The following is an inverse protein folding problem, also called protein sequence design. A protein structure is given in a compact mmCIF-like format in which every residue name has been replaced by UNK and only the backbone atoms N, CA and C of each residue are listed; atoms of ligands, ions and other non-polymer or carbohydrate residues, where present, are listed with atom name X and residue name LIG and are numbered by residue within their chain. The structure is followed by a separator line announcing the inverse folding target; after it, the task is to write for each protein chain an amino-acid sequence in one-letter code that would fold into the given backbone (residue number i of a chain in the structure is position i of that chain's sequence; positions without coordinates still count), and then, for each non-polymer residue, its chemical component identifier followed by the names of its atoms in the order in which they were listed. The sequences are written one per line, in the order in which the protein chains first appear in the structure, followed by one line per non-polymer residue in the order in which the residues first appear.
data_IF_257112191836
#
_entry.id   IF_257112191836
#
_cell.length_a   1.000
_cell.length_b   1.000
_cell.length_c   1.000
_cell.angle_alpha   90.00
_cell.angle_beta   90.00
_cell.angle_gamma   90.00
#
_symmetry.space_group_name_H-M   'P 1'
#
loop_
_entity.id
_entity.type
_entity.pdbx_description
1 polymer ?
#
# COMPACT_ATOMS: atom_id res chain seq x y z
N UNK A 1 21.86 38.79 51.21
CA UNK A 1 20.28 38.83 51.42
C UNK A 1 19.87 37.76 50.85
N UNK A 2 19.88 36.51 50.86
CA UNK A 2 19.45 35.75 52.26
C UNK A 2 18.05 36.06 51.82
N UNK A 3 17.62 34.43 52.22
CA UNK A 3 16.48 33.82 52.61
C UNK A 3 15.77 32.82 51.25
N UNK A 4 15.52 31.67 52.11
CA UNK A 4 15.59 30.81 53.27
C UNK A 4 14.67 29.08 52.82
N UNK A 5 15.32 28.41 52.76
CA UNK A 5 14.46 27.16 52.81
C UNK A 5 13.22 26.88 53.82
N UNK A 6 12.36 26.44 53.58
CA UNK A 6 11.47 25.89 54.56
C UNK A 6 11.24 24.11 53.84
N UNK A 7 11.56 23.25 54.93
CA UNK A 7 11.12 21.89 54.55
C UNK A 7 10.19 21.34 55.00
N UNK A 8 9.71 20.70 54.40
CA UNK A 8 8.95 19.61 55.55
C UNK A 8 7.65 19.64 55.71
N UNK A 9 6.94 18.49 54.98
CA UNK A 9 5.38 18.03 56.23
C UNK A 9 5.47 16.42 55.90
N UNK A 10 6.06 15.53 56.37
CA UNK A 10 5.72 14.37 56.74
C UNK A 10 4.28 14.00 56.93
N UNK A 11 4.01 13.05 56.64
CA UNK A 11 2.65 12.40 57.15
C UNK A 11 3.20 11.00 57.25
N UNK A 12 2.99 10.64 58.59
CA UNK A 12 3.01 9.25 59.14
C UNK A 12 1.55 8.94 59.25
N UNK A 13 1.42 7.47 59.58
CA UNK A 13 0.37 7.14 59.93
C UNK A 13 -0.68 6.95 60.79
N UNK A 14 -1.07 6.57 59.96
CA UNK A 14 -2.44 5.91 61.18
C UNK A 14 -3.28 4.27 60.42
N UNK A 15 -3.20 3.31 61.44
CA UNK A 15 -3.72 2.52 60.86
C UNK A 15 -5.33 1.53 61.46
N UNK A 16 -5.96 1.64 61.08
CA UNK A 16 -7.22 1.20 61.91
C UNK A 16 -7.53 0.01 60.80
N UNK A 17 -7.79 -0.67 61.39
CA UNK A 17 -8.96 -2.36 61.27
C UNK A 17 -10.40 -2.28 61.10
N UNK A 18 -10.76 -2.82 59.85
CA UNK A 18 -12.22 -3.28 59.92
C UNK A 18 -12.33 -4.12 58.73
N UNK A 19 -12.50 -5.66 59.00
CA UNK A 19 -13.08 -6.55 58.28
C UNK A 19 -14.60 -6.61 59.54
N UNK A 20 -15.72 -7.13 58.80
CA UNK A 20 -15.76 -7.89 57.66
C UNK A 20 -17.07 -7.53 57.29
N UNK A 21 -17.55 -8.39 56.03
CA UNK A 21 -18.86 -9.04 55.62
C UNK A 21 -18.88 -9.90 54.19
N UNK A 22 -18.96 -10.57 54.49
CA UNK A 22 -19.40 -11.44 53.24
C UNK A 22 -20.71 -10.67 52.23
N UNK A 23 -20.53 -10.44 51.51
CA UNK A 23 -21.52 -10.42 49.96
C UNK A 23 -21.41 -11.05 48.68
N UNK A 24 -21.97 -11.92 48.83
CA UNK A 24 -21.71 -12.81 47.35
C UNK A 24 -22.78 -12.16 46.84
N UNK A 25 -22.50 -11.01 45.87
CA UNK A 25 -22.97 -10.40 44.67
C UNK A 25 -22.42 -11.29 43.48
N UNK A 26 -23.52 -12.21 42.93
CA UNK A 26 -23.50 -12.45 41.33
C UNK A 26 -22.59 -11.57 40.51
N UNK A 27 -21.67 -12.26 39.98
CA UNK A 27 -21.07 -11.84 38.76
C UNK A 27 -21.60 -12.11 37.50
N UNK A 28 -22.09 -11.12 37.40
CA UNK A 28 -22.83 -11.07 35.93
C UNK A 28 -21.28 -10.35 35.38
N UNK A 29 -20.79 -11.45 34.79
CA UNK A 29 -20.20 -11.19 33.44
C UNK A 29 -20.34 -10.58 32.51
N UNK A 30 -20.18 -9.17 32.04
CA UNK A 30 -21.23 -8.93 30.48
C UNK A 30 -20.18 -9.81 29.48
N UNK A 31 -21.50 -10.30 28.65
CA UNK A 31 -21.58 -11.12 27.95
C UNK A 31 -20.71 -10.16 26.97
N UNK A 32 -19.27 -10.39 26.55
CA UNK A 32 -18.32 -10.09 25.83
C UNK A 32 -18.72 -10.30 24.01
N UNK A 33 -19.99 -9.62 23.63
CA UNK A 33 -20.37 -9.77 22.50
C UNK A 33 -18.92 -10.10 21.20
N UNK A 34 -18.63 -11.14 21.02
CA UNK A 34 -17.39 -11.24 19.96
C UNK A 34 -17.98 -10.29 18.77
N UNK A 35 -17.09 -9.27 18.03
CA UNK A 35 -17.72 -8.45 17.10
C UNK A 35 -17.46 -9.35 15.89
N UNK A 36 -18.69 -9.04 15.50
CA UNK A 36 -19.30 -9.77 14.21
C UNK A 36 -17.99 -9.64 12.77
N UNK A 37 -17.49 -10.36 12.41
CA UNK A 37 -16.72 -10.66 11.85
C UNK A 37 -16.65 -9.75 10.53
N UNK A 38 -15.93 -8.80 10.61
CA UNK A 38 -15.94 -7.63 9.49
C UNK A 38 -15.62 -7.90 8.06
N UNK A 39 -16.56 -7.33 6.93
CA UNK A 39 -17.28 -7.45 5.93
C UNK A 39 -15.83 -8.00 5.22
N UNK A 40 -15.73 -9.41 4.85
CA UNK A 40 -14.39 -9.65 3.86
C UNK A 40 -14.75 -8.19 2.61
N UNK A 41 -13.66 -7.51 2.64
CA UNK A 41 -13.64 -6.53 1.46
C UNK A 41 -12.84 -7.39 0.21
N UNK A 42 -13.62 -7.58 -0.96
CA UNK A 42 -12.70 -8.39 -1.88
C UNK A 42 -11.46 -7.34 -2.28
N UNK A 43 -9.92 -7.54 -2.49
CA UNK A 43 -9.17 -6.58 -3.23
C UNK A 43 -9.30 -7.28 -4.67
N UNK A 44 -9.05 -6.44 -5.71
CA UNK A 44 -8.94 -6.84 -6.55
C UNK A 44 -7.59 -6.38 -7.36
N UNK A 45 -7.21 -7.13 -7.90
CA UNK A 45 -5.52 -6.75 -8.72
C UNK A 45 -6.04 -6.28 -10.00
N UNK A 46 -5.53 -5.11 -9.98
CA UNK A 46 -5.17 -4.34 -11.70
C UNK A 46 -4.04 -4.14 -12.54
N UNK A 47 -4.22 -4.33 -13.79
CA UNK A 47 -2.94 -4.32 -14.59
C UNK A 47 -2.25 -3.09 -14.88
N UNK A 48 -3.34 -1.92 -14.42
CA UNK A 48 -2.62 -0.97 -14.88
C UNK A 48 -2.80 0.45 -13.46
N UNK A 49 -1.60 0.99 -12.69
CA UNK A 49 -1.47 1.98 -12.26
C UNK A 49 -1.13 3.09 -12.97
N UNK A 50 -2.73 4.07 -11.98
CA UNK A 50 -2.27 5.58 -13.01
C UNK A 50 -2.15 6.34 -12.15
N UNK A 51 -0.85 7.31 -12.35
CA UNK A 51 -0.26 8.08 -11.62
C UNK A 51 -0.67 9.54 -11.38
N UNK A 52 -0.46 10.70 -11.07
CA UNK A 52 0.07 12.00 -10.70
C UNK A 52 1.16 12.36 -10.89
N UNK A 53 1.73 12.95 -11.87
CA UNK A 53 3.75 13.79 -11.88
C UNK A 53 3.37 15.47 -11.80
N UNK A 54 3.58 16.26 -11.32
CA UNK A 54 4.24 17.75 -11.04
C UNK A 54 5.68 18.19 -11.58
N UNK A 55 5.66 18.68 -12.43
CA UNK A 55 7.01 19.53 -12.22
C UNK A 55 6.49 21.03 -11.64
N UNK A 56 7.81 20.78 -10.92
CA UNK A 56 7.60 21.60 -9.86
C UNK A 56 8.13 23.29 -10.32
N UNK A 57 9.16 23.00 -11.40
CA UNK A 57 9.95 24.23 -12.18
C UNK A 57 8.70 24.53 -13.02
N UNK A 58 8.04 24.08 -13.70
CA UNK A 58 7.36 24.47 -15.04
C UNK A 58 5.99 24.75 -14.12
N UNK A 59 5.52 24.29 -13.20
CA UNK A 59 3.94 23.82 -12.64
C UNK A 59 2.88 22.70 -13.68
N UNK A 60 3.77 21.82 -14.45
CA UNK A 60 2.82 21.32 -15.55
C UNK A 60 3.03 20.35 -14.33
N UNK A 61 1.45 19.76 -14.60
CA UNK A 61 0.55 18.45 -14.21
C UNK A 61 0.12 17.58 -14.92
N UNK A 62 0.89 16.67 -15.27
CA UNK A 62 0.16 15.11 -16.00
C UNK A 62 0.01 14.11 -15.51
N UNK A 63 -1.22 13.10 -15.70
CA UNK A 63 -1.47 12.05 -15.24
C UNK A 63 -1.09 10.88 -16.50
N UNK A 64 -0.25 10.01 -16.25
CA UNK A 64 0.45 9.00 -16.99
C UNK A 64 -0.55 7.53 -16.43
N UNK A 65 -0.58 6.76 -17.48
CA UNK A 65 -0.67 4.90 -17.26
C UNK A 65 0.30 4.14 -16.89
N UNK A 66 0.55 3.55 -15.75
CA UNK A 66 2.00 2.57 -16.04
C UNK A 66 1.42 1.17 -15.82
N UNK A 67 1.81 0.17 -16.75
CA UNK A 67 1.70 -1.25 -16.58
C UNK A 67 2.42 -1.60 -15.88
N UNK A 68 1.54 -2.63 -14.72
CA UNK A 68 2.69 -3.60 -13.86
C UNK A 68 3.74 -4.18 -14.17
N UNK A 69 4.88 -3.70 -13.80
CA UNK A 69 5.81 -4.27 -13.63
C UNK A 69 7.12 -3.65 -15.12
N UNK A 70 6.39 -2.15 -15.20
CA UNK A 70 6.68 -1.59 -16.66
C UNK A 70 6.92 -0.42 -15.83
N UNK A 71 8.18 0.05 -16.50
CA UNK A 71 8.79 1.52 -15.99
C UNK A 71 8.78 2.15 -16.64
N UNK A 72 7.99 3.49 -16.51
CA UNK A 72 7.32 4.71 -17.33
C UNK A 72 8.44 5.67 -17.07
N UNK A 73 9.15 6.73 -17.86
CA UNK A 73 9.92 7.83 -17.55
C UNK A 73 9.27 8.80 -17.28
N UNK A 74 9.38 9.68 -15.89
CA UNK A 74 8.78 11.12 -15.91
C UNK A 74 9.54 12.13 -15.29
N UNK A 75 10.32 12.81 -16.38
CA UNK A 75 11.45 14.19 -15.56
C UNK A 75 12.44 12.97 -15.56
N UNK A 76 13.12 13.22 -14.24
CA UNK A 76 14.22 12.34 -14.08
C UNK A 76 13.86 11.20 -13.08
N UNK A 77 12.54 10.92 -13.18
CA UNK A 77 12.11 10.02 -12.49
C UNK A 77 11.87 8.79 -13.08
N UNK A 78 11.82 7.43 -12.88
CA UNK A 78 11.25 6.09 -13.53
C UNK A 78 10.61 5.81 -12.01
N UNK A 79 9.11 5.11 -12.89
CA UNK A 79 8.12 4.91 -11.84
C UNK A 79 8.33 3.64 -12.29
N UNK A 80 7.80 2.35 -11.27
CA UNK A 80 7.60 1.43 -11.42
C UNK A 80 6.36 0.94 -10.54
N UNK A 81 5.35 0.31 -10.80
CA UNK A 81 4.47 0.15 -9.99
C UNK A 81 4.42 -1.71 -10.06
N UNK A 82 4.48 -2.58 -8.85
CA UNK A 82 4.50 -3.65 -9.03
C UNK A 82 3.71 -4.33 -8.48
N UNK A 83 2.50 -3.71 -8.08
CA UNK A 83 1.48 -4.27 -7.65
C UNK A 83 0.15 -3.08 -7.68
N UNK A 84 -1.22 -2.70 -8.18
CA UNK A 84 -1.95 -1.98 -7.96
C UNK A 84 -3.75 -2.81 -7.67
N UNK A 85 -4.00 -2.57 -6.41
CA UNK A 85 -5.63 -2.76 -5.93
C UNK A 85 -6.19 -2.34 -5.79
N UNK A 86 -7.54 -2.43 -6.12
CA UNK A 86 -8.92 -1.64 -5.92
C UNK A 86 -9.83 -2.32 -4.79
N UNK A 87 -10.70 -1.82 -3.91
CA UNK A 87 -11.69 -2.34 -2.96
C UNK A 87 -12.64 -1.59 -3.74
N UNK A 88 -13.46 -2.05 -4.87
CA UNK A 88 -14.67 -1.62 -4.86
C UNK A 88 -15.86 -1.58 -4.24
N UNK A 89 -16.06 -3.03 -3.13
CA UNK A 89 -16.96 -2.87 -2.27
C UNK A 89 -17.41 -2.29 -1.06
N UNK A 90 -16.30 -1.80 -0.69
CA UNK A 90 -15.91 -1.18 0.72
C UNK A 90 -17.13 0.12 0.54
N UNK A 91 -17.11 0.30 1.94
CA UNK A 91 -18.19 1.70 2.34
C UNK A 91 -17.06 2.99 1.68
N UNK A 92 -15.66 3.16 1.66
CA UNK A 92 -14.90 3.80 0.78
C UNK A 92 -14.13 3.17 -0.05
N UNK A 93 -14.06 3.31 -1.39
CA UNK A 93 -13.05 2.72 -2.19
C UNK A 93 -11.62 2.93 -2.12
N UNK A 94 -11.41 1.95 -1.86
CA UNK A 94 -9.79 2.11 -1.70
C UNK A 94 -9.13 1.53 -2.58
N UNK A 95 -7.69 2.46 -3.21
CA UNK A 95 -6.56 1.79 -4.16
C UNK A 95 -5.88 2.25 -3.62
N UNK A 96 -4.16 1.26 -3.81
CA UNK A 96 -3.52 1.32 -3.23
C UNK A 96 -2.63 0.09 -4.27
N UNK A 97 -0.97 1.07 -4.20
CA UNK A 97 0.29 0.56 -5.31
C UNK A 97 1.22 0.22 -4.68
N UNK A 98 2.24 -0.67 -4.82
CA UNK A 98 2.96 -0.67 -4.52
C UNK A 98 4.34 -0.28 -5.34
N UNK A 99 4.89 0.62 -5.04
CA UNK A 99 5.73 1.56 -6.11
C UNK A 99 7.61 1.44 -5.77
N UNK A 100 7.98 1.31 -6.86
CA UNK A 100 9.45 1.55 -6.69
C UNK A 100 9.58 3.02 -7.59
N UNK A 101 10.28 3.75 -7.09
CA UNK A 101 10.72 4.96 -8.15
C UNK A 101 12.30 5.00 -7.74
N UNK A 102 12.77 5.26 -8.65
CA UNK A 102 14.45 5.93 -9.09
C UNK A 102 14.60 7.03 -9.86
N UNK A 103 15.64 7.73 -9.83
CA UNK A 103 15.95 9.14 -10.09
C UNK A 103 17.11 8.82 -10.91
N UNK A 104 17.50 9.33 -12.03
CA UNK A 104 18.37 9.56 -13.08
C UNK A 104 18.58 10.70 -12.97
N UNK A 105 19.98 10.59 -11.73
CA UNK A 105 21.01 11.63 -11.37
C UNK A 105 21.48 12.24 -12.43
N UNK A 106 22.13 13.62 -11.85
CA UNK A 106 22.92 14.31 -13.23
C UNK A 106 24.45 13.47 -14.16
N UNK A 107 24.83 12.84 -13.01
CA UNK A 107 25.87 12.14 -13.29
C UNK A 107 25.42 10.64 -14.27
N UNK A 108 24.12 10.35 -14.53
CA UNK A 108 23.42 9.12 -15.21
C UNK A 108 23.62 8.05 -14.69
N UNK A 109 23.55 8.36 -13.20
CA UNK A 109 23.48 7.12 -12.14
C UNK A 109 21.52 7.20 -11.79
N UNK A 110 21.20 6.32 -12.07
CA UNK A 110 20.39 4.98 -11.13
C UNK A 110 20.09 5.24 -9.50
N UNK A 111 19.70 5.80 -9.13
CA UNK A 111 19.12 5.62 -7.48
C UNK A 111 17.69 5.51 -7.09
N UNK A 112 17.91 4.23 -6.92
CA UNK A 112 16.38 4.43 -5.56
C UNK A 112 16.69 5.20 -4.74
N UNK A 113 15.12 6.21 -4.87
CA UNK A 113 14.81 7.09 -4.15
C UNK A 113 13.53 6.85 -3.26
N UNK A 114 12.86 6.10 -3.93
CA UNK A 114 11.35 5.61 -3.34
C UNK A 114 11.22 3.95 -3.32
N UNK A 115 10.53 3.16 -2.51
CA UNK A 115 9.99 2.10 -2.66
C UNK A 115 8.86 1.56 -1.57
N UNK A 116 7.64 1.60 -1.56
CA UNK A 116 6.52 1.01 -0.76
C UNK A 116 5.35 1.69 -1.21
N UNK A 117 4.10 1.61 -0.13
CA UNK A 117 2.99 1.79 -0.89
C UNK A 117 2.22 3.12 -1.07
N UNK A 118 1.62 3.28 -2.24
CA UNK A 118 0.80 4.45 -2.20
C UNK A 118 -0.52 4.12 -2.65
N UNK A 119 -1.42 5.30 -1.92
CA UNK A 119 -2.74 5.13 -1.58
C UNK A 119 -3.35 6.40 -2.19
N UNK A 120 -3.94 5.93 -3.25
CA UNK A 120 -4.84 6.85 -3.74
C UNK A 120 -5.67 8.48 -2.95
N UNK A 121 -6.34 7.56 -2.13
CA UNK A 121 -7.17 8.41 -1.18
C UNK A 121 -6.10 9.53 -0.12
N UNK A 122 -5.19 9.29 0.21
CA UNK A 122 -4.28 9.77 0.71
C UNK A 122 -2.62 10.49 0.42
N UNK A 123 -3.07 10.92 -0.97
CA UNK A 123 -1.65 11.00 -1.93
C UNK A 123 -0.48 11.52 -0.62
N UNK A 124 -0.85 12.41 0.52
CA UNK A 124 0.53 13.17 0.93
C UNK A 124 0.93 11.98 2.28
N UNK A 125 0.56 10.85 1.99
CA UNK A 125 0.92 9.80 3.33
C UNK A 125 2.45 9.20 2.56
N UNK A 126 2.28 8.60 1.56
CA UNK A 126 3.18 8.11 0.66
C UNK A 126 3.66 8.77 -0.52
N UNK A 127 4.10 9.82 -0.82
CA UNK A 127 4.13 10.14 -2.22
C UNK A 127 5.57 10.63 -2.18
N UNK A 128 6.16 10.52 -3.71
CA UNK A 128 7.47 10.86 -4.24
C UNK A 128 7.53 12.36 -4.45
N UNK A 129 8.44 12.74 -3.26
CA UNK A 129 8.72 13.85 -3.18
C UNK A 129 10.35 14.27 -3.80
N UNK A 130 10.58 14.80 -4.70
CA UNK A 130 11.83 14.95 -5.15
C UNK A 130 12.08 16.60 -5.09
N UNK A 131 13.03 16.60 -5.62
CA UNK A 131 13.10 18.50 -5.74
C UNK A 131 12.57 18.96 -6.42
N UNK A 132 12.94 18.54 -7.67
CA UNK A 132 11.73 18.84 -8.81
C UNK A 132 10.26 18.32 -9.40
N UNK A 133 10.18 17.09 -8.90
CA UNK A 133 9.45 16.18 -9.84
C UNK A 133 8.16 15.96 -8.15
N UNK A 134 7.19 15.61 -7.98
CA UNK A 134 6.61 14.99 -7.34
C UNK A 134 5.71 13.59 -7.93
N UNK A 135 5.42 12.85 -7.57
CA UNK A 135 4.40 11.61 -7.58
C UNK A 135 3.95 11.11 -7.13
N UNK A 136 2.51 11.08 -7.43
CA UNK A 136 1.76 10.09 -6.35
C UNK A 136 0.55 8.99 -7.22
N UNK A 137 -0.15 8.52 -6.63
CA UNK A 137 -1.07 7.20 -7.30
C UNK A 137 -2.26 8.27 -7.20
N UNK A 138 -2.94 7.66 -8.14
CA UNK A 138 -4.23 8.30 -8.54
C UNK A 138 -5.25 7.17 -8.53
N UNK A 139 -5.12 6.15 -9.32
CA UNK A 139 -6.19 4.94 -9.18
C UNK A 139 -5.20 3.90 -9.94
N UNK A 140 -6.15 2.73 -9.73
CA UNK A 140 -5.54 1.68 -10.70
C UNK A 140 -6.68 1.25 -11.53
N UNK A 141 -6.66 0.90 -12.58
CA UNK A 141 -7.39 0.40 -13.69
C UNK A 141 -7.05 -1.11 -14.54
N UNK A 142 -8.14 -1.63 -14.80
CA UNK A 142 -8.52 -2.92 -15.53
C UNK A 142 -8.26 -2.60 -17.08
N UNK A 143 -8.16 -1.53 -17.38
CA UNK A 143 -7.55 -1.14 -19.00
C UNK A 143 -7.08 0.35 -19.27
N UNK A 144 -6.43 0.50 -19.92
CA UNK A 144 -5.62 1.64 -20.18
C UNK A 144 -5.93 2.12 -21.81
N UNK A 145 -5.81 3.21 -21.85
CA UNK A 145 -5.60 4.08 -23.84
C UNK A 145 -4.65 3.70 -24.21
N UNK A 146 -3.10 3.49 -23.29
CA UNK A 146 -1.91 3.24 -23.45
C UNK A 146 -2.11 1.81 -24.16
N UNK A 147 -1.06 1.30 -25.21
CA UNK A 147 -1.23 -0.04 -25.94
C UNK A 147 -0.18 -0.55 -24.78
N UNK A 148 -0.67 -2.11 -24.45
CA UNK A 148 0.22 -2.77 -23.32
C UNK A 148 1.70 -3.18 -23.86
N UNK A 149 2.89 -3.06 -23.23
CA UNK A 149 3.82 -3.08 -23.85
C UNK A 149 4.38 -4.67 -24.24
N UNK A 150 4.83 -5.21 -24.85
CA UNK A 150 5.38 -6.42 -26.00
C UNK A 150 5.38 -7.13 -24.42
N UNK A 151 6.04 -6.85 -23.50
CA UNK A 151 6.12 -7.96 -22.59
C UNK A 151 4.55 -8.23 -21.63
N UNK A 152 3.89 -7.37 -21.49
CA UNK A 152 2.71 -8.27 -21.09
C UNK A 152 2.01 -8.23 -21.94
N UNK A 153 2.25 -8.29 -23.03
CA UNK A 153 1.34 -9.70 -24.12
C UNK A 153 1.90 -10.89 -24.23
N UNK A 154 3.18 -11.28 -23.76
CA UNK A 154 3.75 -12.28 -23.86
C UNK A 154 3.14 -13.42 -22.82
N UNK A 155 2.40 -12.98 -21.44
CA UNK A 155 1.71 -13.31 -20.76
C UNK A 155 0.48 -14.00 -20.57
N UNK A 156 -0.23 -13.60 -21.54
CA UNK A 156 -1.49 -13.54 -22.17
C UNK A 156 -2.09 -14.63 -23.36
N UNK A 157 -0.73 -15.27 -23.54
CA UNK A 157 -0.94 -15.97 -24.47
C UNK A 157 -1.24 -17.42 -23.72
N UNK A 158 -2.58 -18.26 -23.84
CA UNK A 158 -3.45 -19.39 -23.55
C UNK A 158 -2.51 -20.84 -23.45
N UNK A 159 -2.35 -20.99 -22.64
CA UNK A 159 -1.47 -22.40 -22.36
C UNK A 159 -2.89 -23.37 -22.74
N UNK A 160 -2.59 -23.91 -24.16
CA UNK A 160 -3.55 -24.84 -24.83
C UNK A 160 -2.97 -25.27 -26.21
N UNK A 161 -1.70 -25.69 -26.20
CA UNK A 161 -1.33 -26.16 -27.22
C UNK A 161 -1.23 -27.79 -26.63
N UNK A 162 -2.19 -28.52 -26.92
CA UNK A 162 -1.92 -29.87 -27.08
C UNK A 162 -1.63 -30.52 -28.17
N UNK A 163 -0.29 -30.96 -27.75
CA UNK A 163 0.61 -31.78 -28.55
C UNK A 163 -0.27 -33.17 -29.06
N UNK A 164 -0.82 -33.13 -30.69
CA UNK A 164 -1.23 -34.43 -30.91
C UNK A 164 -0.27 -35.26 -30.59
N UNK A 165 -0.87 -36.32 -29.80
CA UNK A 165 0.43 -37.88 -30.11
C UNK A 165 -0.17 -38.56 -31.34
N UNK A 166 0.82 -38.32 -32.57
CA UNK A 166 0.90 -39.38 -33.94
C UNK A 166 2.57 -39.53 -34.11
N UNK A 167 2.25 -40.73 -33.10
CA UNK A 167 3.53 -42.38 -33.93
C UNK A 167 2.50 -43.25 -33.49
N UNK A 168 2.36 -43.80 -34.94
CA UNK A 168 2.12 -44.81 -35.30
C UNK A 168 3.36 -45.51 -36.00
N UNK A 169 4.14 -46.47 -34.96
CA UNK A 169 5.37 -46.90 -36.30
C UNK A 169 4.61 -48.23 -36.50
N UNK A 170 4.33 -48.55 -37.71
CA UNK A 170 4.21 -50.07 -38.13
C UNK A 170 5.05 -50.67 -38.53
N UNK A 171 5.44 -51.86 -38.51
CA UNK A 171 6.88 -52.66 -38.37
C UNK A 171 6.72 -52.65 -40.16
N UNK A 172 7.60 -53.20 -40.80
CA UNK A 172 7.73 -53.26 -41.77
C UNK A 172 8.26 -55.13 -41.96
N UNK A 173 7.78 -55.94 -42.58
CA UNK A 173 7.99 -57.38 -43.25
C UNK A 173 8.89 -57.40 -43.63
#
# INVERSE_FOLDING_TARGET
MGEELEPGENWQDDPAQDQPADDQSSQDQPVQEEPAPAPKVERVANPVAEFTGVDKITGRIITFDVYIDETVQFGALQVTPRVCYSRPGAEEPKTDSFVEVDEITLDRKIRRIFSGWMFAQSPGLNAVEHAVYDVWLKDCKAKSDVPPPESAKASELPATETVPDSATVRPAD
#
